data_IF_144603089456
#
_entry.id   IF_144603089456
#
_cell.length_a   1.000
_cell.length_b   1.000
_cell.length_c   1.000
_cell.angle_alpha   90.00
_cell.angle_beta   90.00
_cell.angle_gamma   90.00
#
_symmetry.space_group_name_H-M   'P 1'
#
loop_
_entity.id
_entity.type
_entity.pdbx_description
1 polymer ?
#
# COMPACT_ATOMS: atom_id res chain seq x y z
N UNK A 1 -19.90 3.41 3.96
CA UNK A 1 -18.68 3.08 2.71
C UNK A 1 -17.64 4.13 3.44
N UNK A 2 -15.93 3.84 3.07
CA UNK A 2 -15.18 5.08 2.97
C UNK A 2 -15.35 5.80 1.62
N UNK A 3 -15.25 7.31 1.66
CA UNK A 3 -15.30 7.93 0.75
C UNK A 3 -13.99 8.40 0.32
N UNK A 4 -13.77 8.42 -0.81
CA UNK A 4 -12.23 8.64 -1.27
C UNK A 4 -12.19 9.63 -2.10
N UNK A 5 -11.79 11.10 -1.91
CA UNK A 5 -11.90 12.28 -2.61
C UNK A 5 -10.61 12.01 -3.33
N UNK A 6 -10.15 12.72 -4.98
CA UNK A 6 -9.18 12.26 -5.61
C UNK A 6 -7.91 12.51 -4.62
N UNK A 7 -6.71 12.13 -5.32
CA UNK A 7 -5.69 12.24 -4.25
C UNK A 7 -5.62 11.27 -2.78
N UNK A 8 -6.47 10.42 -2.30
CA UNK A 8 -6.64 9.44 -1.35
C UNK A 8 -6.28 8.11 -1.71
N UNK A 9 -5.35 7.44 -0.72
CA UNK A 9 -5.46 5.89 -0.84
C UNK A 9 -6.34 5.56 -1.01
N UNK A 10 -6.38 4.19 -1.80
CA UNK A 10 -7.95 3.89 -1.99
C UNK A 10 -8.77 2.58 -1.98
N UNK A 11 -7.28 2.26 -2.06
CA UNK A 11 -6.98 0.34 -2.74
C UNK A 11 -6.01 -0.03 -2.40
N UNK A 12 -5.16 -1.39 -1.99
CA UNK A 12 -4.10 -2.33 -1.94
C UNK A 12 -4.20 -3.42 -2.50
N UNK A 13 -3.09 -3.69 -2.88
CA UNK A 13 -3.38 -5.36 -4.13
C UNK A 13 -1.92 -5.78 -3.89
N UNK A 14 -2.44 -7.23 -3.47
CA UNK A 14 -0.78 -7.98 -3.71
C UNK A 14 -0.52 -8.59 -4.86
N UNK A 15 0.69 -8.35 -5.38
CA UNK A 15 1.10 -9.43 -6.67
C UNK A 15 1.82 -10.24 -6.29
N UNK A 16 1.60 -11.76 -6.18
CA UNK A 16 2.54 -12.75 -6.18
C UNK A 16 2.59 -13.93 -6.89
N UNK A 17 3.61 -14.53 -7.24
CA UNK A 17 3.78 -15.88 -7.72
C UNK A 17 2.88 -17.19 -7.51
N UNK A 18 2.39 -16.79 -6.25
CA UNK A 18 1.82 -18.29 -5.48
C UNK A 18 0.27 -17.90 -4.61
N UNK A 19 -0.70 -16.91 -5.72
CA UNK A 19 -1.68 -16.52 -5.50
C UNK A 19 -2.64 -17.40 -3.73
N UNK A 20 -2.37 -18.57 -4.06
CA UNK A 20 -3.18 -19.41 -2.76
C UNK A 20 -2.05 -19.49 -1.87
N UNK A 21 -1.06 -19.99 -1.90
CA UNK A 21 -0.07 -20.11 -0.99
C UNK A 21 -0.65 -18.49 -0.34
N UNK A 22 -0.41 -17.43 -1.10
CA UNK A 22 -0.76 -15.99 -0.29
C UNK A 22 -2.15 -15.53 0.25
N UNK A 23 -2.86 -16.03 -0.14
CA UNK A 23 -4.34 -16.08 -0.07
C UNK A 23 -4.35 -16.85 1.45
N UNK A 24 -3.39 -18.26 1.71
CA UNK A 24 -3.59 -19.07 3.20
C UNK A 24 -2.91 -18.28 4.38
N UNK A 25 -1.75 -17.46 3.45
CA UNK A 25 -0.96 -17.03 4.89
C UNK A 25 -1.62 -16.04 4.96
N UNK A 26 -2.55 -14.59 4.32
CA UNK A 26 -3.21 -13.67 4.99
C UNK A 26 -4.28 -14.00 5.73
N UNK A 27 -4.77 -15.32 5.38
CA UNK A 27 -6.43 -15.65 6.01
C UNK A 27 -5.91 -16.28 7.38
N UNK A 28 -4.48 -17.03 7.36
CA UNK A 28 -4.22 -17.36 8.93
C UNK A 28 -3.57 -16.02 9.72
N UNK A 29 -2.99 -15.57 9.68
CA UNK A 29 -2.13 -14.27 9.79
C UNK A 29 -3.19 -12.90 10.16
N UNK A 30 -4.02 -12.27 9.04
CA UNK A 30 -5.15 -11.22 9.51
C UNK A 30 -6.72 -12.12 9.48
N UNK A 31 -6.85 -13.14 9.26
CA UNK A 31 -8.30 -13.66 9.39
C UNK A 31 -8.59 -13.21 8.16
N UNK A 32 -8.20 -12.71 7.03
CA UNK A 32 -8.92 -12.66 5.53
C UNK A 32 -9.77 -13.89 5.07
N UNK A 33 -10.43 -13.82 4.22
CA UNK A 33 -11.37 -14.97 3.33
C UNK A 33 -10.73 -14.18 2.11
N UNK A 34 -10.43 -15.01 0.97
CA UNK A 34 -10.21 -14.27 -0.20
C UNK A 34 -11.39 -15.44 -1.08
N UNK A 35 -12.23 -13.76 -1.83
CA UNK A 35 -12.80 -14.85 -2.78
C UNK A 35 -12.51 -15.92 -3.60
N UNK A 36 -13.24 -16.46 -4.67
CA UNK A 36 -12.93 -17.39 -5.66
C UNK A 36 -12.41 -16.56 -6.36
N UNK A 37 -11.13 -17.47 -6.92
CA UNK A 37 -10.79 -16.78 -8.55
C UNK A 37 -11.46 -16.30 -9.31
N UNK A 38 -11.45 -15.43 -10.03
CA UNK A 38 -12.08 -14.75 -10.80
C UNK A 38 -11.97 -15.32 -12.24
N UNK A 39 -12.81 -15.05 -13.27
CA UNK A 39 -12.82 -16.17 -14.40
C UNK A 39 -11.53 -15.38 -15.26
N UNK A 40 -11.37 -16.01 -16.66
CA UNK A 40 -10.16 -15.76 -17.62
C UNK A 40 -9.87 -14.24 -17.78
N UNK A 41 -11.26 -13.68 -17.59
CA UNK A 41 -11.14 -11.72 -18.08
C UNK A 41 -10.61 -11.33 -16.90
N UNK A 42 -10.25 -11.65 -15.66
CA UNK A 42 -9.82 -11.06 -14.68
C UNK A 42 -8.30 -12.10 -14.32
N UNK A 43 -7.60 -11.94 -14.79
CA UNK A 43 -6.83 -12.88 -14.61
C UNK A 43 -6.61 -14.20 -13.56
N UNK A 44 -7.77 -14.19 -12.91
CA UNK A 44 -7.73 -15.01 -11.65
C UNK A 44 -7.52 -13.93 -10.12
N UNK A 45 -8.15 -12.74 -10.57
CA UNK A 45 -8.14 -11.62 -9.32
C UNK A 45 -9.24 -12.30 -8.64
N UNK A 46 -8.59 -12.11 -7.11
CA UNK A 46 -9.23 -12.34 -6.35
C UNK A 46 -9.53 -11.26 -4.96
N UNK A 47 -10.59 -10.65 -4.40
CA UNK A 47 -10.64 -9.98 -2.96
C UNK A 47 -10.16 -10.40 -1.81
N UNK A 48 -9.82 -9.99 -1.40
CA UNK A 48 -9.62 -10.29 0.43
C UNK A 48 -11.04 -9.31 1.18
N UNK A 49 -11.18 -10.49 2.03
CA UNK A 49 -12.75 -9.74 2.74
C UNK A 49 -12.30 -9.80 4.37
N UNK A 50 -12.70 -8.89 5.32
CA UNK A 50 -13.04 -9.22 6.41
C UNK A 50 -14.81 -9.23 6.64
N UNK A 51 -15.30 -10.53 7.22
CA UNK A 51 -16.67 -9.74 7.28
C UNK A 51 -17.21 -9.45 5.96
N UNK A 52 -16.97 -9.99 4.97
CA UNK A 52 -17.73 -9.97 3.53
C UNK A 52 -17.46 -8.20 3.27
N UNK A 53 -16.53 -7.69 3.53
CA UNK A 53 -15.96 -6.21 3.13
C UNK A 53 -14.72 -6.48 2.53
N UNK A 54 -14.74 -5.61 1.75
CA UNK A 54 -13.49 -5.67 0.96
C UNK A 54 -12.28 -4.87 1.44
N UNK A 55 -10.91 -5.74 1.79
CA UNK A 55 -9.87 -5.07 2.47
C UNK A 55 -8.92 -5.08 1.59
N UNK A 56 -8.82 -6.26 0.57
CA UNK A 56 -7.34 -5.92 -0.18
C UNK A 56 -7.41 -6.67 -1.49
N UNK A 57 -6.77 -6.58 -2.30
CA UNK A 57 -6.93 -7.05 -4.47
C UNK A 57 -5.50 -8.39 -3.68
N UNK A 58 -5.79 -9.53 -4.26
CA UNK A 58 -4.97 -10.48 -4.60
C UNK A 58 -4.79 -11.44 -6.16
N UNK A 59 -3.54 -11.08 -6.75
CA UNK A 59 -3.30 -11.21 -8.41
C UNK A 59 -2.02 -12.19 -8.55
N UNK A 60 -2.11 -12.63 -9.22
CA UNK A 60 -1.17 -13.76 -9.73
C UNK A 60 0.06 -12.88 -10.34
N UNK A 61 1.38 -13.16 -10.85
CA UNK A 61 2.39 -12.12 -11.54
C UNK A 61 2.21 -12.46 -13.19
N UNK A 62 1.57 -11.15 -13.93
CA UNK A 62 1.50 -11.08 -14.83
C UNK A 62 2.42 -11.33 -16.22
N UNK A 63 3.78 -11.45 -15.70
CA UNK A 63 5.40 -12.09 -16.54
C UNK A 63 6.12 -12.38 -15.48
N UNK A 64 6.86 -13.18 -16.30
CA UNK A 64 7.97 -13.64 -15.41
C UNK A 64 9.28 -12.45 -14.77
N UNK A 65 9.75 -12.59 -13.54
CA UNK A 65 10.21 -11.66 -12.96
C UNK A 65 9.69 -10.61 -12.26
N UNK A 66 7.70 -10.32 -12.38
CA UNK A 66 7.77 -9.79 -11.41
C UNK A 66 7.58 -9.52 -9.79
N UNK A 67 8.24 -8.50 -9.54
CA UNK A 67 8.44 -8.58 -7.95
C UNK A 67 6.95 -8.66 -7.05
N UNK A 68 7.20 -9.84 -6.43
CA UNK A 68 6.07 -9.99 -5.26
C UNK A 68 6.28 -8.82 -4.10
N UNK A 69 4.94 -7.85 -4.21
CA UNK A 69 4.58 -7.07 -3.64
C UNK A 69 3.64 -6.06 -3.24
N UNK A 70 3.29 -5.88 -2.44
CA UNK A 70 1.78 -5.22 -2.46
C UNK A 70 1.71 -3.44 -3.36
N UNK A 71 0.89 -3.43 -4.19
CA UNK A 71 0.95 -1.96 -4.64
C UNK A 71 -0.48 -1.32 -3.92
N UNK A 72 0.64 0.05 -3.83
CA UNK A 72 -1.05 1.05 -3.23
C UNK A 72 -1.99 2.00 -4.59
N UNK A 73 -3.07 2.01 -4.32
CA UNK A 73 -3.96 2.56 -5.08
C UNK A 73 -4.27 4.01 -5.39
N UNK A 74 -4.18 5.31 -5.58
CA UNK A 74 -4.50 6.81 -4.96
C UNK A 74 -5.91 6.76 -5.83
N UNK A 75 -6.64 7.12 -5.72
CA UNK A 75 -7.98 7.49 -6.11
C UNK A 75 -7.54 9.18 -7.11
N UNK A 76 -8.37 8.78 -8.13
CA UNK A 76 -8.08 9.92 -9.28
C UNK A 76 -9.70 10.40 -9.60
N UNK A 77 -9.68 12.00 -9.98
CA UNK A 77 -10.58 11.65 -10.92
C UNK A 77 -10.82 11.45 -12.56
N UNK A 78 -9.21 11.38 -13.10
CA UNK A 78 -9.20 11.11 -14.69
C UNK A 78 -7.70 10.30 -14.77
N UNK A 79 -7.68 9.17 -15.03
CA UNK A 79 -6.41 8.33 -15.16
C UNK A 79 -5.61 8.60 -16.13
N UNK A 80 -6.27 9.35 -17.43
CA UNK A 80 -5.59 9.88 -18.33
C UNK A 80 -4.51 11.36 -18.83
N UNK A 81 -5.49 11.76 -17.49
CA UNK A 81 -4.92 13.05 -17.28
C UNK A 81 -3.82 12.94 -16.11
N UNK A 82 -3.99 12.41 -15.06
CA UNK A 82 -3.26 11.95 -14.24
C UNK A 82 -2.00 11.42 -14.62
N UNK A 83 -1.96 10.20 -15.57
CA UNK A 83 -0.75 9.65 -16.41
C UNK A 83 -0.48 10.70 -17.61
N UNK A 84 -1.00 11.83 -17.41
CA UNK A 84 0.07 13.11 -18.45
C UNK A 84 1.41 13.81 -17.37
N UNK A 85 -0.14 14.22 -16.14
CA UNK A 85 1.13 14.82 -15.07
C UNK A 85 1.86 14.26 -14.38
N UNK A 86 2.02 12.72 -14.14
CA UNK A 86 3.38 11.72 -14.30
C UNK A 86 4.38 12.03 -15.18
N UNK A 87 4.21 11.86 -16.11
CA UNK A 87 5.13 11.70 -17.19
C UNK A 87 5.71 13.49 -17.37
N UNK A 88 4.74 13.92 -16.65
CA UNK A 88 5.00 16.12 -17.12
C UNK A 88 6.25 16.05 -15.65
N UNK A 89 5.77 15.62 -14.49
CA UNK A 89 6.93 15.60 -13.32
C UNK A 89 7.99 14.92 -13.30
N UNK A 90 7.84 14.16 -14.27
CA UNK A 90 9.62 12.94 -14.46
C UNK A 90 9.15 11.51 -13.96
N UNK A 91 7.74 10.92 -13.86
CA UNK A 91 7.74 9.53 -13.62
C UNK A 91 7.22 9.17 -14.70
N UNK A 92 7.33 7.66 -15.01
CA UNK A 92 7.26 6.95 -15.69
C UNK A 92 5.99 5.80 -15.41
N UNK A 93 5.58 5.85 -16.89
CA UNK A 93 4.13 4.62 -17.15
C UNK A 93 4.42 3.21 -17.20
N UNK A 94 4.52 2.66 -16.32
CA UNK A 94 4.25 1.40 -16.21
C UNK A 94 3.24 0.13 -17.08
N UNK A 95 2.18 0.46 -16.75
CA UNK A 95 0.45 -0.03 -17.24
C UNK A 95 0.11 1.39 -17.60
N UNK A 96 -0.36 1.70 -18.82
CA UNK A 96 -1.22 2.98 -19.55
C UNK A 96 -2.39 2.84 -18.79
N UNK A 97 -3.77 4.13 -18.51
CA UNK A 97 -4.91 4.29 -18.39
C UNK A 97 -5.62 2.96 -19.13
N UNK A 98 -6.26 2.23 -18.63
CA UNK A 98 -7.05 1.33 -19.12
C UNK A 98 -8.06 0.56 -17.98
N UNK A 99 -9.59 0.48 -18.59
CA UNK A 99 -10.53 0.27 -18.12
C UNK A 99 -10.50 -1.27 -17.32
N UNK A 100 -10.94 -1.65 -16.48
CA UNK A 100 -11.29 -2.90 -15.57
C UNK A 100 -12.84 -2.63 -15.41
N UNK A 101 -13.49 -3.34 -16.50
CA UNK A 101 -14.69 -3.58 -16.76
C UNK A 101 -15.86 -2.20 -16.32
N UNK A 102 -16.78 -2.22 -15.40
CA UNK A 102 -17.59 -1.29 -15.36
C UNK A 102 -16.74 -0.72 -14.12
N UNK A 103 -15.66 -1.22 -13.45
CA UNK A 103 -15.17 -1.22 -11.90
C UNK A 103 -14.90 0.04 -11.84
N UNK A 104 -14.31 0.35 -13.07
CA UNK A 104 -13.26 1.59 -12.32
C UNK A 104 -12.01 1.81 -13.88
N UNK A 105 -11.17 2.36 -14.08
CA UNK A 105 -9.92 2.68 -15.00
C UNK A 105 -8.64 2.54 -14.05
N UNK A 106 -7.64 1.81 -14.39
CA UNK A 106 -6.79 2.06 -13.81
C UNK A 106 -5.56 2.38 -14.71
N UNK A 107 -4.66 2.95 -13.82
CA UNK A 107 -2.69 2.82 -14.50
C UNK A 107 -1.75 1.98 -13.13
N UNK A 108 -0.42 2.22 -13.56
CA UNK A 108 0.74 1.94 -12.72
C UNK A 108 1.35 2.79 -13.27
N UNK A 109 2.55 3.44 -12.50
CA UNK A 109 3.34 4.44 -12.39
C UNK A 109 4.76 4.02 -11.72
N UNK A 110 5.79 4.69 -11.86
CA UNK A 110 6.39 4.44 -11.36
C UNK A 110 7.11 6.34 -10.77
N UNK A 111 7.57 6.59 -10.00
CA UNK A 111 8.16 8.34 -9.76
C UNK A 111 9.29 8.38 -10.19
N UNK A 112 9.53 9.27 -10.12
CA UNK A 112 11.05 9.14 -10.34
C UNK A 112 12.54 8.86 -9.69
N UNK A 113 11.55 8.17 -8.25
CA UNK A 113 12.94 7.64 -7.62
C UNK A 113 13.01 6.11 -8.12
N UNK A 114 11.61 5.42 -8.73
CA UNK A 114 11.93 4.06 -9.03
C UNK A 114 10.73 3.66 -8.34
N UNK A 115 9.80 4.28 -7.00
CA UNK A 115 8.55 3.64 -6.90
C UNK A 115 7.71 3.84 -7.46
N UNK A 116 7.01 2.30 -7.40
CA UNK A 116 6.04 2.23 -8.03
C UNK A 116 4.92 2.04 -7.09
N UNK A 117 3.59 2.92 -7.77
CA UNK A 117 1.99 3.18 -7.59
C UNK A 117 1.18 2.54 -8.39
N UNK A 118 -0.13 2.39 -8.22
CA UNK A 118 -1.06 2.51 -8.63
C UNK A 118 -2.14 3.83 -8.63
N UNK A 119 -3.24 4.23 -9.68
CA UNK A 119 -4.08 4.61 -9.50
C UNK A 119 -5.44 4.56 -9.55
N UNK A 120 -6.30 4.54 -9.53
CA UNK A 120 -7.91 4.39 -9.79
C UNK A 120 -8.42 5.33 -10.00
N UNK A 121 -8.95 5.43 -11.03
CA UNK A 121 -10.54 6.06 -11.29
C UNK A 121 -11.97 5.08 -10.68
N UNK A 122 -12.49 5.45 -10.11
CA UNK A 122 -13.80 4.74 -9.66
C UNK A 122 -14.88 4.85 -11.03
N UNK A 123 -15.58 3.41 -11.11
CA UNK A 123 -16.76 3.57 -11.73
C UNK A 123 -17.67 2.93 -10.50
N UNK A 124 -18.07 1.47 -10.87
CA UNK A 124 -18.82 0.91 -9.71
C UNK A 124 -18.10 0.90 -8.35
N UNK A 125 -16.59 0.36 -8.66
CA UNK A 125 -15.76 0.06 -7.20
C UNK A 125 -15.12 1.44 -6.82
N UNK A 126 -15.00 1.94 -5.61
CA UNK A 126 -14.71 2.88 -4.77
C UNK A 126 -13.18 2.78 -4.77
N UNK A 127 -13.06 1.60 -3.72
CA UNK A 127 -11.57 1.14 -3.04
C UNK A 127 -12.49 0.28 -1.71
N UNK A 128 -11.53 0.01 -0.64
CA UNK A 128 -11.67 -0.55 0.12
C UNK A 128 -12.94 -0.38 1.25
N UNK A 129 -13.77 -1.60 1.32
CA UNK A 129 -14.88 -1.04 2.22
C UNK A 129 -14.68 -1.10 3.84
N UNK A 130 -13.77 -1.28 4.17
CA UNK A 130 -13.09 -1.19 5.01
C UNK A 130 -11.66 -0.77 5.59
N UNK A 131 -11.62 0.31 6.09
CA UNK A 131 -10.01 1.00 5.96
C UNK A 131 -10.26 1.96 7.55
N UNK A 132 -8.89 1.99 8.56
CA UNK A 132 -8.65 2.20 9.86
C UNK A 132 -9.16 1.44 10.57
N UNK A 133 -9.51 0.73 10.52
CA UNK A 133 -10.40 -0.66 11.58
C UNK A 133 -9.38 -1.93 11.74
N UNK A 134 -9.37 -2.68 12.77
CA UNK A 134 -8.80 -3.84 12.69
C UNK A 134 -8.39 -4.81 11.54
N UNK A 135 -7.43 -5.36 11.40
CA UNK A 135 -7.30 -6.41 9.87
C UNK A 135 -7.59 -5.37 8.84
N UNK A 136 -7.37 -4.12 8.73
CA UNK A 136 -7.88 -3.56 7.60
C UNK A 136 -6.64 -2.42 7.33
N UNK A 137 -6.62 -1.54 6.31
CA UNK A 137 -5.71 -1.01 5.61
C UNK A 137 -5.68 0.20 6.55
N UNK A 138 -4.40 0.89 7.34
CA UNK A 138 -4.56 2.13 8.45
C UNK A 138 -3.69 3.12 7.60
N UNK A 139 -2.74 2.85 7.34
CA UNK A 139 -1.67 3.52 6.61
C UNK A 139 -1.17 2.75 4.77
N UNK A 140 -0.52 4.20 4.22
CA UNK A 140 0.74 3.96 3.57
C UNK A 140 1.38 4.92 3.70
N UNK A 141 2.66 4.48 3.10
CA UNK A 141 4.22 5.54 2.95
C UNK A 141 4.88 4.67 1.71
N UNK A 142 5.51 5.62 1.33
CA UNK A 142 6.60 6.10 0.36
C UNK A 142 8.14 6.29 1.17
N UNK A 143 8.71 4.92 0.99
CA UNK A 143 10.49 4.52 1.36
C UNK A 143 10.98 5.08 0.27
N UNK A 144 11.69 6.63 0.11
CA UNK A 144 12.68 6.74 -0.36
C UNK A 144 14.12 7.03 -0.01
N UNK A 145 15.02 7.32 -1.25
CA UNK A 145 16.32 8.00 -0.94
C UNK A 145 16.68 9.93 -1.35
N UNK A 146 15.84 9.72 -2.26
CA UNK A 146 15.44 11.44 -2.80
C UNK A 146 14.06 11.95 -2.26
N UNK A 147 14.36 12.20 -0.78
CA UNK A 147 13.31 12.71 -0.18
C UNK A 147 12.38 14.71 -0.57
N UNK A 148 13.37 15.09 -1.60
CA UNK A 148 12.98 16.52 -1.95
C UNK A 148 12.14 16.31 -3.27
N UNK A 149 12.82 15.11 -4.69
CA UNK A 149 12.64 14.55 -5.16
C UNK A 149 11.01 14.49 -5.20
N UNK A 150 10.79 13.44 -4.25
CA UNK A 150 9.22 12.82 -4.33
C UNK A 150 8.33 14.09 -3.53
N UNK A 151 8.29 15.13 -2.82
CA UNK A 151 7.65 16.08 -2.68
C UNK A 151 7.36 17.05 -3.67
N UNK A 152 8.36 17.15 -4.37
CA UNK A 152 7.91 18.06 -5.87
C UNK A 152 7.20 17.19 -6.47
N UNK A 153 7.53 15.51 -7.15
CA UNK A 153 6.61 14.70 -7.90
C UNK A 153 4.82 14.60 -7.08
N UNK A 154 4.81 14.09 -5.86
CA UNK A 154 3.70 14.17 -5.20
C UNK A 154 2.83 14.92 -5.30
N UNK A 155 3.63 15.97 -5.08
CA UNK A 155 2.82 18.03 -5.08
C UNK A 155 2.31 17.92 -5.86
N UNK A 156 3.01 18.23 -7.51
CA UNK A 156 2.72 18.08 -8.73
C UNK A 156 1.75 17.15 -9.34
N UNK A 157 1.69 16.04 -8.95
CA UNK A 157 0.45 14.98 -9.19
C UNK A 157 -0.60 15.42 -8.71
N UNK A 158 -0.27 14.91 -7.13
CA UNK A 158 -1.93 14.88 -6.34
C UNK A 158 -2.26 15.97 -5.40
N UNK A 159 -1.06 17.37 -5.92
CA UNK A 159 -1.47 18.38 -4.64
C UNK A 159 -1.26 18.24 -3.13
N UNK A 160 -0.05 16.94 -3.21
CA UNK A 160 -0.20 16.34 -1.88
C UNK A 160 1.05 18.04 -1.27
N UNK A 161 0.85 18.46 0.06
CA UNK A 161 1.39 18.98 0.79
C UNK A 161 2.44 18.37 1.57
N UNK A 162 3.49 18.87 1.79
CA UNK A 162 4.56 17.99 3.07
C UNK A 162 4.17 18.55 4.50
N UNK A 163 4.01 17.38 4.79
CA UNK A 163 4.07 18.41 6.51
C UNK A 163 4.71 17.32 7.31
N UNK A 164 4.95 17.50 8.38
CA UNK A 164 5.41 17.26 9.45
C UNK A 164 4.42 16.18 10.57
N UNK A 165 4.93 15.06 11.33
CA UNK A 165 4.02 14.63 12.29
C UNK A 165 3.95 15.06 13.36
N UNK A 166 2.66 14.86 14.14
CA UNK A 166 2.08 15.68 14.73
C UNK A 166 2.29 15.01 16.25
N UNK A 167 2.78 13.77 16.06
CA UNK A 167 3.46 13.13 17.78
C UNK A 167 5.02 13.43 17.93
N UNK A 168 5.43 13.81 19.18
CA UNK A 168 6.02 14.01 20.01
C UNK A 168 7.34 12.66 19.46
N UNK A 169 8.61 13.14 19.68
CA UNK A 169 9.58 12.22 19.06
C UNK A 169 9.41 11.61 17.42
N UNK A 170 8.76 11.87 16.18
CA UNK A 170 9.01 11.61 15.15
C UNK A 170 10.19 11.61 14.74
N UNK A 171 10.55 11.01 13.96
CA UNK A 171 11.66 11.32 13.68
C UNK A 171 11.73 12.34 12.12
N UNK A 172 13.01 13.27 11.96
CA UNK A 172 13.20 14.47 11.35
C UNK A 172 13.21 14.49 9.60
N UNK A 173 13.64 12.60 9.50
CA UNK A 173 13.53 12.31 8.08
C UNK A 173 12.14 11.29 7.90
N UNK A 174 11.12 11.54 8.66
CA UNK A 174 9.62 11.66 8.23
C UNK A 174 8.93 12.28 8.09
N UNK A 175 8.18 12.24 7.07
CA UNK A 175 7.25 13.42 6.24
C UNK A 175 5.61 12.81 5.86
N UNK A 176 4.56 13.63 6.53
CA UNK A 176 3.11 13.08 6.51
C UNK A 176 2.73 13.85 5.04
N UNK A 177 2.38 13.08 4.40
CA UNK A 177 1.47 13.58 3.24
C UNK A 177 0.31 14.23 3.66
N UNK A 178 -0.26 15.29 2.79
CA UNK A 178 -1.55 16.11 3.34
C UNK A 178 -2.45 16.51 2.22
N UNK A 179 -3.34 16.99 2.36
CA UNK A 179 -4.36 16.69 1.20
C UNK A 179 -6.02 17.63 2.01
N UNK A 180 -5.31 19.22 1.74
CA UNK A 180 -6.44 19.94 2.36
C UNK A 180 -6.50 20.04 3.75
N UNK A 181 -5.69 19.75 4.22
CA UNK A 181 -5.06 19.89 5.42
C UNK A 181 -5.16 18.60 6.32
N UNK A 182 -5.65 17.29 5.70
CA UNK A 182 -5.85 15.67 6.17
C UNK A 182 -4.89 15.10 5.81
N UNK A 183 -4.37 14.11 6.59
CA UNK A 183 -3.48 13.06 6.59
C UNK A 183 -3.58 12.24 5.46
N UNK A 184 -3.25 11.93 4.44
CA UNK A 184 -3.39 10.80 3.48
C UNK A 184 -2.11 9.95 3.25
N UNK A 185 -1.63 9.95 3.79
CA UNK A 185 -0.14 8.48 3.76
C UNK A 185 0.87 9.55 4.80
N UNK A 186 2.29 8.50 4.30
CA UNK A 186 3.66 9.41 4.65
C UNK A 186 4.74 9.19 3.90
N UNK A 187 6.11 9.46 4.49
CA UNK A 187 7.11 9.52 3.36
C UNK A 187 8.64 9.29 4.69
N UNK A 188 9.06 8.10 4.41
CA UNK A 188 10.35 7.62 5.29
C UNK A 188 11.46 8.09 4.23
N UNK A 189 12.53 8.95 4.79
CA UNK A 189 13.99 8.20 4.00
C UNK A 189 14.54 7.22 3.94
N UNK A 190 14.81 6.66 3.53
CA UNK A 190 15.66 5.23 3.75
C UNK A 190 17.35 5.49 3.33
N UNK A 191 17.27 6.30 5.02
CA UNK A 191 18.85 6.97 5.76
C UNK A 191 19.43 5.00 6.07
N UNK A 192 20.95 5.68 5.60
CA UNK A 192 22.21 4.25 6.02
C UNK A 192 21.67 3.50 7.14
N UNK A 193 21.89 2.14 7.30
CA UNK A 193 22.04 1.11 8.40
C UNK A 193 20.56 1.10 8.85
N UNK A 194 19.44 1.84 8.80
CA UNK A 194 17.81 1.40 8.47
C UNK A 194 17.00 0.28 7.57
N UNK A 195 17.97 0.91 6.25
CA UNK A 195 17.72 -0.07 5.01
C UNK A 195 18.85 -0.73 4.70
N UNK A 196 18.18 -1.77 3.58
CA UNK A 196 19.68 -2.64 3.21
C UNK A 196 19.90 -1.16 1.75
N UNK A 197 21.32 -1.42 1.80
CA UNK A 197 21.93 -0.27 0.79
C UNK A 197 21.25 -0.31 -0.59
N UNK A 198 21.09 -1.63 -1.11
CA UNK A 198 20.51 -1.97 -2.37
C UNK A 198 18.79 -2.12 -2.20
N UNK A 199 18.58 -2.08 -1.64
CA UNK A 199 16.52 -1.74 -1.36
C UNK A 199 16.10 -0.91 -2.28
N UNK A 200 15.60 -1.30 -3.39
CA UNK A 200 15.07 0.29 -4.23
C UNK A 200 13.56 0.94 -3.31
N UNK A 201 13.91 2.30 -4.09
CA UNK A 201 12.70 2.74 -3.56
C UNK A 201 11.56 2.60 -3.42
N UNK A 202 10.62 2.13 -2.57
CA UNK A 202 8.88 1.51 -2.95
C UNK A 202 7.88 2.15 -1.87
N UNK A 203 6.25 1.46 -2.51
CA UNK A 203 5.38 2.24 -1.37
C UNK A 203 4.79 0.91 -0.03
N UNK A 204 4.93 0.89 0.79
CA UNK A 204 4.72 -0.02 1.96
C UNK A 204 3.28 0.28 2.30
N UNK A 205 2.51 -0.95 2.79
CA UNK A 205 1.27 -0.67 2.81
C UNK A 205 1.52 -1.51 4.90
N UNK A 206 0.66 -0.67 5.63
CA UNK A 206 0.54 -0.90 7.07
C UNK A 206 -1.19 -1.17 7.29
N UNK A 207 -1.13 -2.52 8.29
CA UNK A 207 -2.51 -3.17 8.30
C UNK A 207 -2.75 -2.57 10.10
N UNK A 208 -4.13 -2.28 10.38
CA UNK A 208 -4.15 -2.18 11.85
C UNK A 208 -4.44 -3.76 12.02
N UNK A 209 -4.05 -3.99 12.92
CA UNK A 209 -4.25 -5.31 14.14
C UNK A 209 -4.38 -4.77 15.55
N UNK A 210 -5.44 -5.71 16.33
CA UNK A 210 -5.52 -6.17 17.63
C UNK A 210 -4.22 -6.26 18.92
N UNK A 211 -3.49 -7.22 18.27
CA UNK A 211 -2.52 -7.33 19.09
C UNK A 211 -1.29 -7.15 17.87
N UNK A 212 -0.01 -6.48 18.12
CA UNK A 212 0.86 -6.63 17.00
C UNK A 212 2.03 -8.49 17.61
N UNK A 213 2.31 -7.84 18.81
CA UNK A 213 2.83 -9.62 19.40
C UNK A 213 2.11 -10.76 18.69
N UNK A 214 0.95 -10.94 19.13
CA UNK A 214 0.28 -12.16 18.35
C UNK A 214 0.42 -12.53 16.88
N UNK A 215 0.34 -11.40 16.32
CA UNK A 215 -0.21 -10.70 14.88
C UNK A 215 1.28 -11.55 14.46
N UNK A 216 2.46 -11.26 14.95
CA UNK A 216 4.17 -11.49 14.74
C UNK A 216 4.02 -12.80 15.07
N UNK A 217 3.78 -13.27 16.06
CA UNK A 217 3.50 -14.77 16.05
C UNK A 217 3.13 -15.42 15.25
N UNK A 218 2.27 -15.54 15.04
CA UNK A 218 1.38 -16.21 13.63
C UNK A 218 1.87 -16.08 12.45
N UNK A 219 2.48 -14.80 11.99
CA UNK A 219 3.02 -14.91 10.55
C UNK A 219 4.50 -15.65 10.52
N UNK A 220 5.42 -16.00 11.88
CA UNK A 220 6.33 -16.53 12.02
C UNK A 220 5.83 -18.15 12.04
N UNK A 221 4.90 -18.61 12.71
CA UNK A 221 4.47 -19.81 12.58
C UNK A 221 3.80 -20.49 11.20
N UNK A 222 3.63 -19.46 10.24
CA UNK A 222 3.02 -19.69 8.76
C UNK A 222 4.02 -19.01 8.21
N UNK A 223 5.41 -19.00 8.17
CA UNK A 223 6.35 -19.06 7.54
C UNK A 223 7.02 -17.99 7.00
N UNK A 224 6.02 -16.60 7.60
CA UNK A 224 6.60 -15.28 7.27
C UNK A 224 7.97 -14.88 8.19
N UNK A 225 8.67 -13.73 7.46
CA UNK A 225 10.06 -13.68 7.96
C UNK A 225 9.57 -12.13 8.94
N UNK A 226 10.06 -12.06 9.93
CA UNK A 226 10.08 -11.00 11.20
C UNK A 226 11.52 -9.47 10.91
N UNK A 227 10.98 -8.75 10.08
CA UNK A 227 12.15 -8.01 10.13
C UNK A 227 12.77 -7.13 10.76
N UNK A 228 11.41 -6.37 11.56
CA UNK A 228 11.35 -5.67 12.77
C UNK A 228 10.60 -6.18 13.78
N UNK A 229 11.29 -6.67 15.00
CA UNK A 229 10.44 -7.28 16.31
C UNK A 229 9.60 -6.02 16.64
N UNK A 230 8.39 -6.08 16.89
CA UNK A 230 7.53 -4.87 17.59
C UNK A 230 7.56 -3.93 18.49
N UNK A 231 7.54 -2.73 18.28
CA UNK A 231 8.10 -2.31 18.90
C UNK A 231 7.18 -0.62 19.11
N UNK A 232 7.13 -0.23 20.15
CA UNK A 232 6.28 0.98 20.83
C UNK A 232 6.66 1.88 20.01
N UNK A 233 5.81 2.85 19.77
CA UNK A 233 5.79 4.47 19.21
C UNK A 233 5.10 4.98 19.72
N UNK A 234 4.79 6.52 19.98
CA UNK A 234 3.98 7.12 20.59
C UNK A 234 2.59 6.97 19.44
N UNK A 235 2.17 6.49 18.10
CA UNK A 235 0.72 6.32 17.97
C UNK A 235 0.25 5.25 17.84
N UNK A 236 1.19 3.61 18.12
CA UNK A 236 0.95 2.55 18.31
C UNK A 236 2.13 1.23 18.38
N UNK A 237 1.58 0.22 18.09
CA UNK A 237 3.02 -0.53 18.38
C UNK A 237 2.87 -1.29 17.05
N UNK A 238 4.42 -0.80 16.16
CA UNK A 238 4.83 -1.67 15.23
C UNK A 238 5.73 -2.82 14.76
N UNK A 239 5.56 -3.13 14.04
CA UNK A 239 6.24 -4.64 13.43
C UNK A 239 6.38 -4.53 11.77
N UNK A 240 7.42 -4.87 11.15
CA UNK A 240 7.66 -5.11 9.72
C UNK A 240 7.35 -6.67 9.43
N UNK A 241 7.41 -7.55 8.33
CA UNK A 241 7.12 -8.38 8.24
C UNK A 241 7.08 -8.61 6.71
N UNK A 242 7.76 -9.96 5.93
CA UNK A 242 7.81 -10.41 4.87
C UNK A 242 7.27 -11.81 4.99
N UNK A 243 5.94 -11.61 3.87
CA UNK A 243 5.32 -12.96 3.77
C UNK A 243 5.98 -14.07 3.12
N UNK A 244 5.70 -15.43 2.82
CA UNK A 244 6.61 -16.65 2.46
C UNK A 244 6.92 -16.28 0.99
N UNK A 245 6.11 -15.42 0.37
CA UNK A 245 6.01 -15.02 -1.41
C UNK A 245 7.30 -13.72 -1.25
N UNK A 246 7.39 -13.32 -0.77
CA UNK A 246 8.65 -12.06 -0.26
C UNK A 246 7.73 -10.81 -0.52
N UNK A 247 6.21 -10.82 -0.09
CA UNK A 247 5.92 -9.70 -0.30
C UNK A 247 6.30 -8.77 1.16
N UNK A 248 6.64 -7.24 1.65
CA UNK A 248 6.88 -6.61 2.81
C UNK A 248 5.66 -6.09 3.27
N UNK A 249 5.24 -6.04 4.18
CA UNK A 249 4.32 -5.44 5.00
C UNK A 249 4.50 -4.96 6.64
N UNK A 250 3.54 -3.78 6.66
CA UNK A 250 3.94 -3.68 8.34
C UNK A 250 2.53 -4.25 8.63
N UNK A 251 2.66 -4.09 10.04
CA UNK A 251 1.72 -4.05 11.42
C UNK A 251 1.56 -3.31 11.98
N UNK A 252 0.11 -2.42 12.55
CA UNK A 252 0.12 -1.52 13.83
C UNK A 252 -1.07 -2.07 14.36
N UNK A 253 -0.66 -2.37 15.90
CA UNK A 253 -1.47 -1.78 16.79
C UNK A 253 -2.25 -0.32 17.25
N UNK A 254 -2.65 -0.17 17.22
CA UNK A 254 -2.77 1.20 17.56
C UNK A 254 -2.68 1.88 18.37
N UNK A 255 -2.27 2.75 19.65
CA UNK A 255 -1.98 3.35 20.77
C UNK A 255 -3.86 3.36 21.43
N UNK A 256 -4.13 2.67 22.60
CA UNK A 256 -5.07 3.00 23.00
C UNK A 256 -5.48 4.56 23.15
N UNK A 257 -6.36 5.03 22.54
CA UNK A 257 -6.83 6.29 22.98
C UNK A 257 -7.35 6.38 24.28
#
# INVERSE_FOLDING_TARGET
MPEYPPGTPSWVELSSPDPDASAAFYRDVLGWSPTEPGGAETGGYRMFQCDSQRVAGLMGHMQEGQPTAWTTYISVADADETAQKVKGAGGNVIVSPMDVMDLGRMAVFADPTGAVFGVWQPGTFAGADLVNEPVSLVWNEVHTREPDADKTFYGSVFGWDAGKPSFEGAPDTYTVWQLDGKNVGGMMEMVEGMFPPDAPPHWSVCFAVDDADVTVAKARDHGGTVVAEPVDMPIGRFAAIIDPQGAWFTVMQPANA
#
